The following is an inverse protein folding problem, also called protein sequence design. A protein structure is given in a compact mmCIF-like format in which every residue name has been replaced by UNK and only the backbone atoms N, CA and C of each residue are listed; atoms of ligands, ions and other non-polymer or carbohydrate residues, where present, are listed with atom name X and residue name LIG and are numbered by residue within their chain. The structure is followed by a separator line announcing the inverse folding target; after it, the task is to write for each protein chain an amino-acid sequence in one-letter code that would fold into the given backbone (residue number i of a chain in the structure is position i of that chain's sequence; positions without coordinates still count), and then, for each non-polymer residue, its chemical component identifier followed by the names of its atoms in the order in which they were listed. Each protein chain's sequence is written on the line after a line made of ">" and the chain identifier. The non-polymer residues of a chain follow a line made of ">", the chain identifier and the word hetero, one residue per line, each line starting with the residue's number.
data_IF_335731003649
#
_entry.id   IF_335731003649
#
_cell.length_a   1.000
_cell.length_b   1.000
_cell.length_c   1.000
_cell.angle_alpha   90.00
_cell.angle_beta   90.00
_cell.angle_gamma   90.00
#
_symmetry.space_group_name_H-M   'P 1'
#
loop_
_entity.id
_entity.type
_entity.pdbx_description
1 polymer ?
#
# COMPACT_ATOMS: atom_id res chain seq x y z
N UNK A 1 6.79 -41.74 -31.25
CA UNK A 1 5.93 -40.68 -31.13
C UNK A 1 5.03 -41.25 -29.50
N UNK A 2 5.55 -40.86 -28.55
CA UNK A 2 5.14 -41.63 -26.76
C UNK A 2 4.60 -40.27 -25.92
N UNK A 3 3.43 -39.83 -25.90
CA UNK A 3 3.40 -38.75 -25.16
C UNK A 3 3.40 -39.70 -23.99
N UNK A 4 4.52 -38.89 -23.28
CA UNK A 4 4.28 -38.71 -21.73
C UNK A 4 3.91 -37.53 -21.33
N UNK A 5 2.05 -38.82 -20.66
CA UNK A 5 1.39 -37.57 -20.07
C UNK A 5 1.92 -36.97 -18.86
N UNK A 6 2.48 -36.20 -18.65
CA UNK A 6 2.85 -34.99 -17.50
C UNK A 6 2.34 -35.28 -16.34
N UNK A 7 2.15 -35.18 -15.00
CA UNK A 7 1.25 -35.57 -13.68
C UNK A 7 0.91 -34.42 -13.77
N UNK A 8 -0.18 -34.61 -13.85
CA UNK A 8 -1.27 -32.85 -13.83
C UNK A 8 -1.02 -32.72 -12.16
N UNK A 9 -0.71 -32.35 -12.21
CA UNK A 9 -0.31 -31.60 -10.57
C UNK A 9 -1.90 -31.02 -9.80
N UNK A 10 -2.60 -32.51 -9.30
CA UNK A 10 -3.50 -32.48 -8.08
C UNK A 10 -3.60 -31.31 -7.50
N UNK A 11 -4.37 -30.78 -7.85
CA UNK A 11 -4.65 -29.98 -6.27
C UNK A 11 -3.79 -28.82 -5.70
N UNK A 12 -3.44 -27.67 -6.37
CA UNK A 12 -2.88 -26.52 -5.43
C UNK A 12 -4.57 -25.58 -5.48
N UNK A 13 -4.66 -25.66 -4.35
CA UNK A 13 -5.74 -24.49 -4.41
C UNK A 13 -5.51 -23.56 -4.82
N UNK A 14 -6.52 -22.81 -6.30
CA UNK A 14 -5.39 -21.95 -6.80
C UNK A 14 -5.33 -20.71 -6.06
N UNK A 15 -4.31 -19.98 -6.04
CA UNK A 15 -4.20 -18.52 -5.24
C UNK A 15 -5.59 -17.66 -5.73
N UNK A 16 -6.12 -17.69 -6.43
CA UNK A 16 -7.59 -17.16 -6.66
C UNK A 16 -8.48 -17.72 -5.92
N UNK A 17 -8.83 -19.09 -5.67
CA UNK A 17 -9.39 -19.29 -3.95
C UNK A 17 -9.24 -18.88 -3.08
N UNK A 18 -7.40 -18.74 -2.28
CA UNK A 18 -7.37 -18.17 -1.44
C UNK A 18 -7.87 -16.53 -1.55
N UNK A 19 -7.64 -16.04 -3.08
CA UNK A 19 -8.06 -14.46 -3.20
C UNK A 19 -9.43 -14.27 -2.86
N UNK A 20 -9.98 -15.02 -3.50
CA UNK A 20 -11.76 -14.85 -3.30
C UNK A 20 -12.42 -15.36 -1.20
N UNK A 21 -11.78 -16.28 -1.27
CA UNK A 21 -11.95 -17.04 0.46
C UNK A 21 -11.76 -15.64 1.15
N UNK A 22 -13.25 -15.74 2.36
CA UNK A 22 -13.09 -14.78 3.41
C UNK A 22 -12.73 -14.99 4.56
N UNK A 23 -11.21 -14.51 4.35
CA UNK A 23 -10.59 -15.65 6.02
C UNK A 23 -10.34 -14.37 6.78
N UNK A 24 -10.43 -14.56 7.79
CA UNK A 24 -10.17 -13.89 9.06
C UNK A 24 -8.71 -13.23 9.41
N UNK A 25 -9.12 -11.90 9.84
CA UNK A 25 -7.50 -11.91 10.43
C UNK A 25 -6.20 -12.36 11.00
N UNK A 26 -6.87 -13.04 12.07
CA UNK A 26 -6.54 -13.92 12.99
C UNK A 26 -5.59 -15.27 12.03
N UNK A 27 -6.43 -15.60 11.10
CA UNK A 27 -5.87 -16.96 10.63
C UNK A 27 -5.23 -16.39 9.41
N UNK A 28 -5.21 -15.27 9.34
CA UNK A 28 -4.30 -14.61 8.08
C UNK A 28 -3.03 -14.81 8.87
N UNK A 29 -2.88 -14.23 10.31
CA UNK A 29 -1.53 -13.86 11.10
C UNK A 29 -1.23 -15.35 11.28
N UNK A 30 -1.85 -16.53 11.50
CA UNK A 30 -1.52 -17.84 11.56
C UNK A 30 -0.58 -18.18 10.52
N UNK A 31 -1.04 -18.30 9.07
CA UNK A 31 -0.77 -18.34 8.06
C UNK A 31 0.72 -17.60 7.75
N UNK A 32 0.90 -16.46 7.86
CA UNK A 32 1.50 -15.76 7.59
C UNK A 32 2.72 -16.12 8.69
N UNK A 33 2.48 -16.29 9.90
CA UNK A 33 3.61 -16.97 10.88
C UNK A 33 3.85 -18.55 10.53
N UNK A 34 3.28 -19.26 10.21
CA UNK A 34 3.64 -20.51 9.80
C UNK A 34 4.30 -20.31 8.15
N UNK A 35 4.15 -19.73 7.45
CA UNK A 35 5.03 -19.44 6.41
C UNK A 35 6.03 -18.61 6.71
N UNK A 36 6.72 -18.18 8.19
CA UNK A 36 7.89 -17.51 8.74
C UNK A 36 8.20 -16.43 8.04
N UNK A 37 6.64 -15.55 7.73
CA UNK A 37 6.69 -14.04 7.08
C UNK A 37 7.14 -13.51 7.68
N UNK A 38 7.46 -12.23 7.89
CA UNK A 38 7.69 -11.15 8.70
C UNK A 38 6.88 -10.08 8.42
N UNK A 39 5.90 -9.45 9.38
CA UNK A 39 4.63 -8.34 9.20
C UNK A 39 4.61 -7.59 10.76
N UNK A 40 4.39 -6.86 10.56
CA UNK A 40 3.84 -5.65 11.42
C UNK A 40 3.00 -5.98 12.49
N UNK A 41 2.93 -5.62 13.96
CA UNK A 41 1.72 -6.12 14.56
C UNK A 41 0.30 -5.91 14.07
N UNK A 42 0.33 -4.29 13.34
CA UNK A 42 -0.94 -3.21 13.45
C UNK A 42 -0.93 -3.45 11.56
N UNK A 43 -0.61 -5.13 10.67
CA UNK A 43 -0.84 -4.64 9.87
C UNK A 43 -2.06 -4.68 9.23
N UNK A 44 -2.50 -4.61 8.12
CA UNK A 44 -3.89 -4.29 7.80
C UNK A 44 -4.19 -5.73 7.15
N UNK A 45 -5.21 -6.05 7.42
CA UNK A 45 -6.16 -7.87 6.68
C UNK A 45 -5.41 -7.74 5.70
N UNK A 46 -5.72 -6.58 4.37
CA UNK A 46 -5.45 -6.73 3.02
C UNK A 46 -4.13 -6.96 2.95
N UNK A 47 -3.51 -6.25 3.74
CA UNK A 47 -1.86 -6.17 3.47
C UNK A 47 -1.37 -8.01 3.76
N UNK A 48 -1.50 -8.27 4.93
CA UNK A 48 -1.60 -9.75 5.14
C UNK A 48 -1.85 -10.76 4.54
N UNK A 49 -3.07 -10.50 3.39
CA UNK A 49 -2.95 -11.31 2.71
C UNK A 49 -2.53 -11.31 1.20
N UNK A 50 -2.13 -10.36 0.77
CA UNK A 50 -1.03 -9.82 -0.05
C UNK A 50 -0.12 -10.46 -0.01
N UNK A 51 0.89 -10.46 1.16
CA UNK A 51 2.24 -10.90 2.10
C UNK A 51 2.06 -12.23 1.39
N UNK A 52 1.36 -13.29 1.95
CA UNK A 52 0.96 -14.89 2.05
C UNK A 52 0.54 -15.06 0.25
N UNK A 53 -0.06 -14.15 -0.72
CA UNK A 53 -0.61 -14.68 -1.76
C UNK A 53 0.90 -14.47 -2.59
N UNK A 54 1.37 -13.26 -2.27
CA UNK A 54 3.02 -13.50 -2.75
C UNK A 54 3.91 -14.16 -2.78
N UNK A 55 3.54 -14.82 -1.49
CA UNK A 55 4.61 -16.16 -1.46
C UNK A 55 4.29 -17.37 -2.04
N UNK A 56 2.83 -17.49 -2.10
CA UNK A 56 2.52 -18.70 -2.99
C UNK A 56 2.58 -18.41 -4.38
N UNK A 57 3.27 -17.54 -4.39
CA UNK A 57 3.98 -17.01 -5.93
C UNK A 57 2.81 -17.11 -7.01
N UNK A 58 1.24 -16.23 -6.34
CA UNK A 58 0.37 -16.15 -7.00
C UNK A 58 0.41 -14.90 -7.96
N UNK A 59 -0.05 -14.60 -8.92
CA UNK A 59 -0.12 -13.23 -9.80
C UNK A 59 -0.33 -12.60 -8.77
N UNK A 60 0.48 -11.72 -8.49
CA UNK A 60 0.23 -10.01 -7.48
C UNK A 60 -1.60 -9.91 -8.04
N UNK A 61 -2.08 -9.85 -6.91
CA UNK A 61 -4.03 -9.35 -7.52
C UNK A 61 -3.63 -7.98 -8.01
N UNK A 62 -2.57 -7.51 -8.06
CA UNK A 62 -1.65 -5.83 -7.71
C UNK A 62 -1.30 -5.90 -8.83
N UNK A 63 -1.68 -6.34 -9.58
CA UNK A 63 -1.34 -5.71 -11.57
C UNK A 63 -2.46 -4.39 -11.13
N UNK A 64 -3.31 -4.70 -10.12
CA UNK A 64 -4.82 -3.72 -9.43
C UNK A 64 -5.09 -3.39 -8.26
N UNK A 65 -3.53 -3.01 -7.95
CA UNK A 65 -3.42 -2.51 -6.72
C UNK A 65 -2.13 -2.36 -6.61
N UNK A 66 -1.45 -1.83 -7.11
CA UNK A 66 -0.27 -0.95 -7.80
C UNK A 66 -0.31 0.18 -6.68
N UNK A 67 0.94 0.04 -5.79
CA UNK A 67 1.00 0.82 -5.31
C UNK A 67 -0.31 1.85 -3.78
N UNK A 68 0.24 2.09 -2.85
CA UNK A 68 -0.41 3.18 -2.37
C UNK A 68 -0.31 4.52 -3.29
N UNK A 69 -0.75 4.67 -4.21
CA UNK A 69 -1.23 5.61 -5.25
C UNK A 69 -1.84 6.42 -5.05
N UNK A 70 -1.15 7.54 -4.75
CA UNK A 70 -1.87 8.84 -3.89
C UNK A 70 -2.72 9.50 -5.24
N UNK A 71 -4.01 8.96 -6.11
CA UNK A 71 -4.31 8.96 -6.89
C UNK A 71 -5.98 9.53 -6.79
N UNK A 72 -6.06 9.95 -5.15
CA UNK A 72 -7.22 10.50 -4.99
C UNK A 72 -6.68 12.32 -5.54
N UNK A 73 -7.00 12.46 -6.43
CA UNK A 73 -6.92 13.71 -6.86
C UNK A 73 -7.38 15.20 -6.24
N UNK A 74 -8.04 14.14 -4.70
CA UNK A 74 -8.54 15.49 -3.77
C UNK A 74 -7.37 15.34 -2.75
N UNK A 75 -6.87 13.84 -2.45
CA UNK A 75 -5.77 14.12 -1.59
C UNK A 75 -4.44 14.60 -2.08
N UNK A 76 -4.55 14.98 -3.76
CA UNK A 76 -3.51 15.86 -4.17
C UNK A 76 -3.49 17.22 -4.20
N UNK A 77 -4.99 17.47 -4.50
CA UNK A 77 -5.30 19.04 -4.05
C UNK A 77 -5.16 19.37 -2.47
N UNK A 78 -5.54 18.45 -1.39
CA UNK A 78 -5.31 18.65 -0.35
C UNK A 78 -3.59 19.03 0.00
N UNK A 79 -3.12 17.97 -0.66
CA UNK A 79 -1.61 18.70 -0.48
C UNK A 79 -1.06 19.70 -1.07
N UNK A 80 -1.28 20.51 -2.61
CA UNK A 80 -1.12 21.39 -3.27
C UNK A 80 -1.75 23.00 -2.41
N UNK A 81 -2.95 22.14 -1.80
CA UNK A 81 -3.44 23.32 -1.06
C UNK A 81 -2.61 23.44 0.21
N UNK A 82 -1.87 22.44 0.70
CA UNK A 82 -1.12 23.09 2.14
C UNK A 82 0.15 23.56 1.86
N UNK A 83 0.93 23.29 0.61
CA UNK A 83 2.05 23.80 0.06
C UNK A 83 1.70 25.34 -0.16
N UNK A 84 0.98 25.84 -1.10
CA UNK A 84 0.27 27.03 -1.02
C UNK A 84 -0.21 28.17 0.05
N UNK A 85 -0.93 27.52 1.64
CA UNK A 85 -0.59 28.06 2.57
C UNK A 85 0.45 28.27 3.12
N UNK A 86 1.15 27.49 3.36
CA UNK A 86 2.68 27.63 4.01
C UNK A 86 3.67 28.51 3.02
N UNK A 87 3.25 28.35 1.56
CA UNK A 87 4.39 29.51 0.37
C UNK A 87 3.71 31.39 1.21
N UNK A 88 2.44 31.17 1.44
CA UNK A 88 1.43 32.20 1.73
C UNK A 88 2.10 32.97 3.32
N UNK A 89 2.13 32.20 4.25
CA UNK A 89 2.60 31.92 5.18
C UNK A 89 3.71 32.71 5.13
N UNK A 90 4.80 32.30 4.43
CA UNK A 90 6.40 32.39 4.59
C UNK A 90 6.22 33.97 3.93
N UNK A 91 5.73 34.17 2.77
CA UNK A 91 5.69 35.51 2.03
C UNK A 91 4.93 36.42 3.20
N UNK A 92 3.90 36.10 3.66
CA UNK A 92 3.56 37.30 4.66
C UNK A 92 4.74 37.58 5.67
N UNK A 93 5.02 36.29 6.56
CA UNK A 93 5.93 36.57 7.55
C UNK A 93 7.17 37.55 6.65
N UNK A 94 8.15 37.46 5.95
CA UNK A 94 8.79 37.55 5.23
C UNK A 94 8.81 39.72 5.46
N UNK A 95 7.31 39.68 4.91
CA UNK A 95 6.96 41.35 4.52
C UNK A 95 6.53 41.86 6.20
N UNK A 96 5.99 41.26 6.93
CA UNK A 96 6.03 41.66 8.20
C UNK A 96 7.63 42.00 8.80
N UNK A 97 8.73 40.87 8.39
CA UNK A 97 10.37 41.80 8.83
C UNK A 97 10.23 42.52 8.10
N UNK A 98 9.87 42.86 6.84
CA UNK A 98 10.65 43.82 6.22
C UNK A 98 9.53 45.28 6.60
N UNK A 99 9.06 45.20 7.36
CA UNK A 99 7.50 46.47 7.81
C UNK A 99 8.38 46.81 8.78
N UNK A 100 8.59 45.81 10.25
CA UNK A 100 9.34 46.16 11.08
C UNK A 100 10.57 47.09 10.87
N UNK A 101 11.45 45.92 10.17
CA UNK A 101 12.74 46.83 9.89
C UNK A 101 12.77 48.01 9.16
N UNK A 102 11.92 48.46 7.97
CA UNK A 102 11.77 49.57 7.60
C UNK A 102 11.07 50.35 8.95
N UNK A 103 10.41 49.80 10.07
CA UNK A 103 9.66 51.19 10.77
C UNK A 103 10.58 51.11 12.01
N UNK A 104 11.98 50.76 12.18
CA UNK A 104 12.55 50.76 12.99
C UNK A 104 14.58 51.63 12.93
N UNK A 105 14.40 51.52 11.40
CA UNK A 105 15.26 52.27 10.10
C UNK A 105 14.67 53.80 10.09
#
# INVERSE_FOLDING_TARGET
>A
MSDFDEPTFVLNPSVDEFISTEIRKDDLKFIATSFKLEFQADIRKAELKRLITKHLGGKDIRDDLSVVSVNDAQTLLEIERLKFEILRFKVDYEREEIKLEKSTS
#
